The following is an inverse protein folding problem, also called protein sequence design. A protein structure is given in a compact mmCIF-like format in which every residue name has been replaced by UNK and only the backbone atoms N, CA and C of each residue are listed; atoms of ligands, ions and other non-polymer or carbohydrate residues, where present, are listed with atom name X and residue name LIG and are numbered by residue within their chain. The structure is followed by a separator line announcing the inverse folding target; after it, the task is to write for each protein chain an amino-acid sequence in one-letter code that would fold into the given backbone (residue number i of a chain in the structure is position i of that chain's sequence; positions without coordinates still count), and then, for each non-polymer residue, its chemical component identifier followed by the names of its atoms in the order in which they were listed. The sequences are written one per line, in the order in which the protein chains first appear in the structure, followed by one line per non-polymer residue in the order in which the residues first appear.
data_IF_185303758045
#
_entry.id   IF_185303758045
#
_cell.length_a   1.000
_cell.length_b   1.000
_cell.length_c   1.000
_cell.angle_alpha   90.00
_cell.angle_beta   90.00
_cell.angle_gamma   90.00
#
_symmetry.space_group_name_H-M   'P 1'
#
loop_
_entity.id
_entity.type
_entity.pdbx_description
1 polymer ?
#
# COMPACT_ATOMS: atom_id res chain seq x y z
N UNK A 1 2.43 -12.57 2.49
CA UNK A 1 1.58 -11.79 2.60
C UNK A 1 1.12 -12.04 4.11
N UNK A 2 1.25 -10.75 5.07
CA UNK A 2 0.89 -11.06 6.28
C UNK A 2 0.14 -9.57 6.18
N UNK A 3 -0.89 -9.39 7.13
CA UNK A 3 -2.20 -8.43 7.58
C UNK A 3 -2.02 -8.55 8.60
N UNK A 4 -2.58 -7.28 8.97
CA UNK A 4 -3.02 -6.81 10.39
C UNK A 4 -4.53 -6.19 10.70
N UNK A 5 -5.41 -7.25 10.91
CA UNK A 5 -6.92 -7.07 11.26
C UNK A 5 -7.21 -5.78 11.68
N UNK A 6 -6.67 -5.35 12.82
CA UNK A 6 -6.76 -3.98 13.84
C UNK A 6 -6.41 -3.03 13.15
N UNK A 7 -5.77 -2.96 12.07
CA UNK A 7 -5.23 -1.72 11.62
C UNK A 7 -5.50 -1.32 9.99
N UNK A 8 -5.80 -0.06 9.96
CA UNK A 8 -6.62 0.83 9.13
C UNK A 8 -6.65 0.03 7.55
N UNK A 9 -4.84 0.49 7.26
CA UNK A 9 -3.97 -0.37 6.21
C UNK A 9 -2.53 -0.68 6.80
N UNK A 10 -2.69 -2.32 6.74
CA UNK A 10 -1.43 -3.18 7.14
C UNK A 10 -0.94 -4.18 6.14
N UNK A 11 0.09 -3.90 5.52
CA UNK A 11 0.33 -5.05 4.79
C UNK A 11 1.87 -5.35 4.79
N UNK A 12 2.29 -6.60 4.94
CA UNK A 12 3.69 -6.95 4.57
C UNK A 12 4.10 -8.00 3.80
N UNK A 13 5.06 -8.14 2.83
CA UNK A 13 5.70 -8.77 2.11
C UNK A 13 7.32 -9.29 1.95
N UNK A 14 7.34 -10.61 1.51
CA UNK A 14 8.98 -10.53 1.76
C UNK A 14 9.21 -10.77 0.19
N UNK A 15 8.66 -10.30 -0.91
CA UNK A 15 9.17 -10.16 -2.18
C UNK A 15 9.24 -8.87 -2.63
N UNK A 16 9.67 -8.37 -3.61
CA UNK A 16 10.23 -7.04 -3.72
C UNK A 16 9.13 -6.57 -4.75
N UNK A 17 8.09 -5.77 -4.23
CA UNK A 17 7.27 -5.31 -5.74
C UNK A 17 7.67 -4.13 -6.27
N UNK A 18 8.73 -3.53 -5.31
CA UNK A 18 9.45 -2.14 -5.88
C UNK A 18 9.96 -2.80 -7.32
N UNK A 19 11.05 -3.38 -7.68
CA UNK A 19 11.20 -4.06 -8.64
C UNK A 19 10.27 -4.42 -10.10
N UNK A 20 8.64 -4.71 -9.58
CA UNK A 20 8.03 -4.55 -10.93
C UNK A 20 6.66 -3.84 -10.66
N UNK A 21 7.03 -2.13 -9.91
CA UNK A 21 6.43 -1.08 -10.04
C UNK A 21 6.95 -0.27 -11.42
N UNK A 22 6.65 0.34 -12.36
CA UNK A 22 6.50 0.87 -13.23
C UNK A 22 5.92 2.73 -12.96
N UNK A 23 6.26 3.68 -13.67
CA UNK A 23 5.81 5.10 -13.56
C UNK A 23 4.74 5.21 -13.76
N UNK A 24 3.88 4.60 -15.06
CA UNK A 24 2.79 4.99 -15.80
C UNK A 24 1.76 3.63 -15.25
N UNK A 25 2.53 2.67 -14.62
CA UNK A 25 1.91 1.64 -13.89
C UNK A 25 2.26 1.26 -12.92
N UNK A 26 2.02 1.47 -11.57
CA UNK A 26 2.25 1.27 -9.98
C UNK A 26 1.92 0.16 -9.77
N UNK A 27 2.95 -0.52 -8.92
CA UNK A 27 2.44 -1.63 -8.87
C UNK A 27 1.31 -1.40 -7.87
N UNK A 28 -0.01 -2.41 -7.34
CA UNK A 28 -1.01 -2.11 -6.57
C UNK A 28 -0.84 -1.88 -5.22
N UNK A 29 0.31 -2.26 -4.87
CA UNK A 29 0.42 -2.70 -3.02
C UNK A 29 0.99 -0.84 -2.89
N UNK A 30 1.78 -0.10 -3.84
CA UNK A 30 2.41 1.40 -3.24
C UNK A 30 0.85 2.40 -3.56
N UNK A 31 0.33 1.91 -4.60
CA UNK A 31 -1.02 2.77 -5.09
C UNK A 31 -1.99 2.83 -3.92
N UNK A 32 -2.06 1.67 -3.51
CA UNK A 32 -3.35 1.14 -2.43
C UNK A 32 -2.77 2.17 -0.98
N UNK A 33 -1.38 2.09 -0.74
CA UNK A 33 -0.47 2.49 0.51
C UNK A 33 -0.90 4.21 0.13
N UNK A 34 -0.43 4.84 -0.49
CA UNK A 34 -0.31 5.86 -0.72
C UNK A 34 -2.33 6.21 -0.84
N UNK A 35 -3.12 5.55 -1.29
CA UNK A 35 -4.56 5.89 -1.06
C UNK A 35 -5.02 5.90 0.28
N UNK A 36 -4.78 4.82 1.10
CA UNK A 36 -5.17 4.99 2.41
C UNK A 36 -4.63 5.91 2.96
N UNK A 37 -3.12 6.76 3.01
CA UNK A 37 -2.70 7.56 3.58
C UNK A 37 -3.46 9.11 3.23
N UNK A 38 -3.51 8.70 1.88
CA UNK A 38 -4.72 9.81 0.84
C UNK A 38 -6.28 10.48 2.25
N UNK A 39 -6.61 8.72 2.41
CA UNK A 39 -7.76 8.99 3.10
C UNK A 39 -7.83 9.18 4.37
N UNK A 40 -6.68 8.58 4.98
CA UNK A 40 -6.81 8.99 6.43
C UNK A 40 -6.09 10.19 6.51
N UNK A 41 -5.65 11.14 5.94
CA UNK A 41 -5.22 12.41 5.80
C UNK A 41 -6.36 13.31 5.93
N UNK A 42 -7.66 12.87 4.86
CA UNK A 42 -8.59 13.66 4.47
C UNK A 42 -9.78 13.41 5.73
N UNK A 43 -9.95 12.35 6.81
CA UNK A 43 -10.29 11.79 7.66
C UNK A 43 -10.51 12.74 8.95
N UNK A 44 -9.22 13.36 9.37
CA UNK A 44 -8.21 14.02 10.44
C UNK A 44 -8.81 15.42 9.83
#
# INVERSE_FOLDING_TARGET
IVELSDHPWFIGVQFHPEFKSKPLKPHPLFKSFVGACYERKEKN
#
